data_IF_760806297329
#
_entry.id   IF_760806297329
#
_cell.length_a   1.000
_cell.length_b   1.000
_cell.length_c   1.000
_cell.angle_alpha   90.00
_cell.angle_beta   90.00
_cell.angle_gamma   90.00
#
_symmetry.space_group_name_H-M   'P 1'
#
loop_
_entity.id
_entity.type
_entity.pdbx_description
1 polymer ?
#
# COMPACT_ATOMS: atom_id res chain seq x y z
N UNK A 1 -2.24 1.78 -4.36
CA UNK A 1 -3.53 2.07 -4.77
C UNK A 1 -4.02 2.56 -3.63
N UNK A 2 -5.35 3.69 -3.35
CA UNK A 2 -5.98 3.92 -2.34
C UNK A 2 -7.11 3.28 -2.03
N UNK A 3 -7.89 3.27 -1.65
CA UNK A 3 -9.11 2.08 -0.94
C UNK A 3 -10.54 3.05 -2.13
N UNK A 4 -10.12 3.72 -2.17
CA UNK A 4 -11.15 4.39 -3.16
C UNK A 4 -10.96 4.44 -4.46
N UNK A 5 -9.99 4.39 -5.10
CA UNK A 5 -9.51 4.03 -6.26
C UNK A 5 -9.85 2.28 -6.69
N UNK A 6 -9.03 1.77 -5.63
CA UNK A 6 -9.69 0.32 -5.74
C UNK A 6 -11.37 -0.10 -5.93
N UNK A 7 -12.25 0.59 -4.90
CA UNK A 7 -13.48 0.48 -4.79
C UNK A 7 -14.06 1.10 -6.57
N UNK A 8 -13.68 1.67 -7.00
CA UNK A 8 -14.28 2.17 -8.15
C UNK A 8 -13.63 1.74 -9.27
N UNK A 9 -12.66 0.95 -9.28
CA UNK A 9 -11.44 -0.03 -10.47
C UNK A 9 -12.87 -1.16 -10.30
N UNK A 10 -12.97 -1.78 -9.01
CA UNK A 10 -13.33 -3.15 -8.81
C UNK A 10 -14.70 -3.19 -9.22
N UNK A 11 -15.61 -1.99 -8.83
CA UNK A 11 -16.88 -1.35 -9.31
C UNK A 11 -17.20 -1.90 -10.89
N UNK A 12 -16.44 -0.86 -11.83
CA UNK A 12 -16.29 -0.70 -13.05
C UNK A 12 -16.10 -2.23 -13.74
N UNK A 13 -15.18 -2.76 -13.56
CA UNK A 13 -14.99 -4.07 -13.73
C UNK A 13 -16.34 -5.07 -13.28
N UNK A 14 -17.08 -4.94 -12.33
CA UNK A 14 -18.09 -5.79 -11.81
C UNK A 14 -19.46 -5.41 -12.61
N UNK A 15 -19.39 -3.90 -13.22
CA UNK A 15 -20.46 -3.16 -13.49
C UNK A 15 -20.73 -3.99 -15.43
N UNK A 16 -18.95 -3.91 -16.12
CA UNK A 16 -18.89 -4.59 -17.43
C UNK A 16 -19.29 -5.71 -17.64
N UNK A 17 -18.60 -6.80 -16.66
CA UNK A 17 -19.23 -7.95 -16.59
C UNK A 17 -20.47 -8.01 -15.98
N UNK A 18 -21.16 -7.52 -15.50
CA UNK A 18 -22.78 -8.03 -15.17
C UNK A 18 -23.61 -7.29 -17.00
N UNK A 19 -23.10 -6.34 -17.36
CA UNK A 19 -23.96 -5.29 -18.50
C UNK A 19 -23.50 -6.74 -19.20
N UNK A 20 -22.65 -7.22 -19.89
CA UNK A 20 -22.04 -7.89 -20.76
C UNK A 20 -22.90 -9.69 -20.66
N UNK A 21 -23.29 -9.75 -19.26
CA UNK A 21 -24.09 -10.97 -19.01
C UNK A 21 -25.92 -10.21 -19.06
N UNK A 22 -26.26 -9.36 -19.52
CA UNK A 22 -27.66 -8.75 -19.59
C UNK A 22 -28.25 -8.40 -18.17
N UNK A 23 -27.65 -8.31 -17.31
CA UNK A 23 -27.56 -8.14 -15.90
C UNK A 23 -27.65 -7.00 -15.08
N UNK A 24 -27.98 -6.09 -14.63
CA UNK A 24 -27.96 -4.83 -13.79
C UNK A 24 -27.94 -5.23 -12.26
N UNK A 25 -27.50 -4.13 -11.61
CA UNK A 25 -27.65 -4.22 -9.81
C UNK A 25 -27.95 -3.13 -9.61
N UNK A 26 -28.77 -3.38 -8.21
CA UNK A 26 -29.10 -1.76 -7.95
C UNK A 26 -27.81 -0.61 -7.00
N UNK A 27 -28.26 0.66 -7.63
CA UNK A 27 -27.28 1.79 -6.79
C UNK A 27 -27.13 1.16 -5.32
N UNK A 28 -27.89 0.74 -4.45
CA UNK A 28 -27.96 0.80 -3.03
C UNK A 28 -26.63 -1.24 -3.11
N UNK A 29 -26.76 -2.02 -4.11
CA UNK A 29 -25.97 -2.84 -4.38
C UNK A 29 -24.40 -2.45 -4.51
N UNK A 30 -24.17 -1.64 -5.64
CA UNK A 30 -23.05 -0.68 -5.82
C UNK A 30 -22.30 -0.22 -4.28
N UNK A 31 -22.96 0.42 -3.91
CA UNK A 31 -22.53 1.51 -2.76
C UNK A 31 -21.90 0.47 -1.66
N UNK A 32 -23.01 -0.70 -1.40
CA UNK A 32 -22.69 -1.69 -0.63
C UNK A 32 -21.19 -2.34 -0.62
N UNK A 33 -21.06 -2.47 -2.12
CA UNK A 33 -19.71 -3.26 -3.11
C UNK A 33 -18.44 -2.48 -2.57
N UNK A 34 -18.63 -1.11 -2.79
CA UNK A 34 -17.44 -0.26 -2.74
C UNK A 34 -16.91 0.07 -1.59
N UNK A 35 -18.52 0.41 -0.62
CA UNK A 35 -17.84 0.40 1.06
C UNK A 35 -17.43 -0.80 1.43
N UNK A 36 -17.67 -1.91 1.29
CA UNK A 36 -16.91 -2.99 1.56
C UNK A 36 -15.34 -2.99 1.35
N UNK A 37 -14.90 -2.30 -0.07
CA UNK A 37 -13.69 -2.50 -0.44
C UNK A 37 -13.17 -1.14 0.58
N UNK A 38 -13.57 0.13 0.40
CA UNK A 38 -13.06 0.81 1.00
C UNK A 38 -12.76 0.63 2.55
N UNK A 39 -13.99 -0.11 3.35
CA UNK A 39 -13.67 -0.14 4.73
C UNK A 39 -12.20 -1.72 4.85
N UNK A 40 -11.75 -2.33 3.65
CA UNK A 40 -11.18 -3.24 3.80
C UNK A 40 -9.72 -2.35 3.76
N UNK A 41 -9.61 -1.60 3.12
CA UNK A 41 -8.50 -1.02 2.79
C UNK A 41 -8.14 0.23 3.85
N UNK A 42 -9.20 0.39 4.16
CA UNK A 42 -8.75 1.08 5.72
C UNK A 42 -8.08 0.50 6.72
N UNK A 43 -8.57 -0.48 6.95
CA UNK A 43 -8.31 -1.60 7.81
C UNK A 43 -6.92 -2.43 7.85
N UNK A 44 -6.98 -2.50 6.49
CA UNK A 44 -5.44 -3.44 5.84
C UNK A 44 -4.20 -2.51 5.56
N UNK A 45 -4.64 -0.95 5.91
CA UNK A 45 -4.14 -0.13 5.26
C UNK A 45 -3.46 0.83 6.47
N UNK A 46 -4.45 0.30 7.87
CA UNK A 46 -3.83 1.10 9.01
C UNK A 46 -2.14 0.69 9.40
N UNK A 47 -1.40 1.82 10.04
CA UNK A 47 -0.28 1.74 10.63
C UNK A 47 -0.09 0.39 11.22
N UNK A 48 -1.05 0.15 12.62
CA UNK A 48 -1.09 -1.06 12.99
C UNK A 48 -0.84 -1.94 12.75
N UNK A 49 -1.70 -2.01 11.37
CA UNK A 49 -1.85 -3.34 10.48
C UNK A 49 -0.58 -3.92 10.30
N UNK A 50 0.02 -2.92 9.62
CA UNK A 50 1.55 -3.13 8.86
C UNK A 50 2.41 -3.54 10.28
N UNK A 51 2.79 -2.90 10.81
CA UNK A 51 3.71 -3.03 11.93
C UNK A 51 3.37 -4.79 12.64
N UNK A 52 2.36 -4.74 13.07
CA UNK A 52 1.57 -5.83 13.47
C UNK A 52 1.95 -7.17 12.23
N UNK A 53 2.39 -6.61 11.23
CA UNK A 53 3.11 -7.85 10.49
C UNK A 53 4.49 -7.78 9.99
N UNK A 54 5.34 -7.00 10.36
CA UNK A 54 7.08 -6.68 10.40
C UNK A 54 7.13 -6.04 8.74
N UNK A 55 5.74 -5.52 8.21
CA UNK A 55 5.84 -4.53 7.11
C UNK A 55 7.03 -3.17 7.20
N UNK A 56 7.12 -2.66 8.33
CA UNK A 56 7.68 -2.01 9.00
C UNK A 56 8.65 -2.26 10.06
N UNK A 57 9.52 -1.61 10.14
CA UNK A 57 10.40 -1.65 11.67
C UNK A 57 9.56 -1.11 12.82
N UNK A 58 8.43 -0.48 12.92
CA UNK A 58 7.90 0.27 13.63
C UNK A 58 7.07 1.78 13.44
N UNK A 59 6.40 2.18 14.30
CA UNK A 59 5.47 3.01 13.71
C UNK A 59 6.17 4.13 15.11
N UNK A 60 6.73 5.87 14.03
CA UNK A 60 7.65 6.16 14.84
C UNK A 60 6.40 7.65 15.22
N UNK A 61 6.33 8.54 16.00
CA UNK A 61 6.47 9.62 16.33
C UNK A 61 6.62 10.52 15.24
N UNK A 62 6.20 10.92 14.47
CA UNK A 62 6.68 12.30 13.39
C UNK A 62 7.47 13.33 14.00
N UNK A 63 7.54 13.53 15.12
CA UNK A 63 8.95 14.59 15.92
C UNK A 63 10.38 13.86 15.73
N UNK A 64 10.28 12.50 16.16
CA UNK A 64 11.66 11.63 16.39
C UNK A 64 12.05 11.35 14.85
N UNK A 65 11.32 11.60 14.36
CA UNK A 65 12.09 11.20 12.36
C UNK A 65 13.86 11.40 12.68
N UNK A 66 13.84 12.60 13.02
CA UNK A 66 15.54 12.75 12.55
C UNK A 66 16.14 12.03 13.95
N UNK A 67 15.71 11.87 14.76
CA UNK A 67 16.34 10.82 16.13
C UNK A 67 16.71 9.73 15.41
N UNK A 68 16.07 8.85 15.25
CA UNK A 68 15.93 8.02 14.78
C UNK A 68 16.52 7.37 13.68
N UNK A 69 16.52 8.12 12.51
CA UNK A 69 17.13 8.42 11.34
C UNK A 69 18.93 8.57 11.83
N UNK A 70 18.96 9.32 12.75
CA UNK A 70 20.83 9.53 13.16
C UNK A 70 21.15 8.56 13.71
N UNK A 71 20.40 8.24 14.37
CA UNK A 71 20.73 6.13 15.37
C UNK A 71 21.06 5.22 14.09
N UNK A 72 19.87 5.31 12.68
CA UNK A 72 20.50 4.04 12.04
C UNK A 72 21.69 4.77 11.53
N UNK A 73 21.86 5.73 10.50
CA UNK A 73 22.94 6.50 10.03
C UNK A 73 24.64 5.97 10.44
N UNK A 74 24.14 6.56 12.43
CA UNK A 74 25.15 6.35 12.79
C UNK A 74 25.38 4.64 12.86
N UNK A 75 24.87 3.33 12.93
CA UNK A 75 24.82 2.06 13.58
C UNK A 75 25.18 1.61 12.06
N UNK A 76 24.75 1.86 11.00
CA UNK A 76 25.14 1.35 9.63
C UNK A 76 26.61 2.02 9.19
N UNK A 77 26.94 3.03 9.46
CA UNK A 77 28.43 3.53 9.17
C UNK A 77 29.46 2.99 9.93
N UNK A 78 29.28 2.12 11.05
CA UNK A 78 30.52 0.95 11.84
C UNK A 78 30.72 0.12 11.16
N UNK A 79 29.86 -0.22 9.41
CA UNK A 79 30.08 -1.58 8.87
C UNK A 79 30.97 -0.94 7.64
N UNK A 80 31.99 -1.60 7.65
CA UNK A 80 33.31 -1.40 6.40
C UNK A 80 31.81 -2.14 5.19
N UNK A 81 32.43 -0.94 4.03
CA UNK A 81 31.26 -1.01 2.85
C UNK A 81 30.94 -1.85 1.84
N UNK A 82 30.08 -2.16 2.56
CA UNK A 82 28.92 -3.39 2.22
C UNK A 82 29.12 -3.38 0.36
N UNK A 83 29.69 -4.15 -0.53
CA UNK A 83 29.90 -3.89 -1.86
C UNK A 83 30.77 -3.30 -3.11
N UNK A 84 31.61 -3.99 -3.89
CA UNK A 84 31.34 -3.25 -4.80
C UNK A 84 30.16 -2.59 -5.52
N UNK A 85 30.27 -0.85 -6.05
CA UNK A 85 29.08 -0.41 -6.30
C UNK A 85 29.67 -0.07 -7.73
N UNK A 86 28.40 -0.26 -8.83
CA UNK A 86 28.57 -0.04 -10.02
C UNK A 86 27.90 -0.91 -11.38
N UNK A 87 27.74 -1.91 -10.59
CA UNK A 87 27.16 -3.12 -11.33
C UNK A 87 25.42 -2.99 -11.70
N UNK A 88 25.04 -2.22 -12.42
CA UNK A 88 23.86 -2.24 -12.61
C UNK A 88 23.04 -3.13 -14.01
N UNK A 89 22.29 -3.58 -13.71
CA UNK A 89 21.10 -4.27 -15.19
C UNK A 89 21.01 -3.55 -16.22
N UNK A 90 20.54 -4.07 -17.41
CA UNK A 90 19.96 -3.39 -18.41
C UNK A 90 19.13 -2.23 -18.08
N UNK A 91 19.68 -0.94 -18.62
CA UNK A 91 18.48 -0.19 -18.58
C UNK A 91 17.55 -0.09 -19.86
N UNK A 92 15.96 0.12 -19.67
CA UNK A 92 15.16 -0.08 -20.70
C UNK A 92 15.20 1.69 -21.24
N UNK A 93 15.20 1.86 -21.82
CA UNK A 93 15.56 3.43 -22.76
C UNK A 93 14.38 3.65 -23.44
#
# INVERSE_FOLDING_TARGET
MGGEQAAEVLASVRNDTLVQRGHTWPDSEQAAFRSAIRQQYEEQGDPYYATARLWDDGILDPADTRRVLGLALALVSEEPRLRPTGHFGIFRM
#
